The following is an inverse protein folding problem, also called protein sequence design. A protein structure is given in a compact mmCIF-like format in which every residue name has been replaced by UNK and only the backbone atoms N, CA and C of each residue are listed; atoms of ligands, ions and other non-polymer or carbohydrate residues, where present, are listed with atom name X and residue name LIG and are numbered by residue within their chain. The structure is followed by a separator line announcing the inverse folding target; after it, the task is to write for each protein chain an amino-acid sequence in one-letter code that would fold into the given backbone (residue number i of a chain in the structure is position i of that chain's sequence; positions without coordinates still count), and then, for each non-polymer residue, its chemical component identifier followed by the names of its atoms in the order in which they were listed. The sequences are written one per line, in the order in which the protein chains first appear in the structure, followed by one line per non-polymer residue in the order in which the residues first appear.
data_IF_575000076112
#
_entry.id   IF_575000076112
#
_cell.length_a   1.000
_cell.length_b   1.000
_cell.length_c   1.000
_cell.angle_alpha   90.00
_cell.angle_beta   90.00
_cell.angle_gamma   90.00
#
_symmetry.space_group_name_H-M   'P 1'
#
loop_
_entity.id
_entity.type
_entity.pdbx_description
1 polymer ?
#
# COMPACT_ATOMS: atom_id res chain seq x y z
N UNK A 1 -11.26 8.34 0.84
CA UNK A 1 -10.76 6.78 0.14
C UNK A 1 -9.93 5.53 1.24
N UNK A 2 -9.68 4.73 0.54
CA UNK A 2 -8.50 4.17 1.01
C UNK A 2 -7.88 2.80 -0.03
N UNK A 3 -6.77 3.24 -0.40
CA UNK A 3 -6.41 1.91 -1.52
C UNK A 3 -5.12 1.87 -1.35
N UNK A 4 -4.46 1.28 -2.04
CA UNK A 4 -3.26 1.22 -2.15
C UNK A 4 -2.14 2.24 -3.43
N UNK A 5 -1.50 2.49 -3.09
CA UNK A 5 -0.96 3.26 -4.05
C UNK A 5 0.86 2.78 -4.25
N UNK A 6 1.51 2.71 -5.50
CA UNK A 6 2.39 2.16 -5.70
C UNK A 6 3.02 3.36 -6.67
N UNK A 7 4.22 4.00 -6.84
CA UNK A 7 4.53 5.08 -7.21
C UNK A 7 5.89 5.76 -7.05
N UNK A 8 5.67 6.76 -7.74
CA UNK A 8 6.86 7.86 -7.11
C UNK A 8 6.49 9.59 -6.94
N UNK A 9 5.35 9.29 -7.18
CA UNK A 9 4.66 11.04 -6.55
C UNK A 9 4.81 11.14 -5.48
N UNK A 10 5.62 12.65 -5.78
CA UNK A 10 6.22 13.44 -4.87
C UNK A 10 5.10 14.72 -4.39
N UNK A 11 4.09 14.95 -4.62
CA UNK A 11 3.15 16.16 -4.80
C UNK A 11 2.28 16.07 -3.26
N UNK A 12 2.50 14.60 -2.17
CA UNK A 12 1.77 14.44 -1.74
C UNK A 12 2.54 14.04 -0.19
N UNK A 13 2.46 12.67 0.48
CA UNK A 13 3.54 12.42 1.20
C UNK A 13 4.35 11.22 -0.15
N UNK A 14 5.93 11.05 0.99
CA UNK A 14 6.68 10.24 0.75
C UNK A 14 7.62 9.91 1.28
N UNK A 15 8.26 8.50 0.71
CA UNK A 15 9.20 7.86 1.65
C UNK A 15 10.58 8.43 1.36
N UNK A 16 11.96 7.67 2.19
CA UNK A 16 13.04 7.17 2.12
C UNK A 16 13.22 7.27 0.29
N UNK A 17 14.23 7.79 -0.16
CA UNK A 17 15.02 7.20 -1.41
C UNK A 17 14.33 8.57 -2.52
N UNK A 18 13.96 7.29 -3.44
CA UNK A 18 13.17 8.74 -5.07
C UNK A 18 12.13 7.54 -5.61
N UNK A 19 11.87 6.27 -4.53
CA UNK A 19 10.43 5.66 -4.81
C UNK A 19 11.20 4.49 -5.79
N UNK A 20 9.89 3.99 -6.50
CA UNK A 20 8.60 4.26 -5.98
C UNK A 20 8.65 3.26 -4.26
N UNK A 21 7.23 4.49 -3.99
CA UNK A 21 6.62 3.83 -2.58
C UNK A 21 5.71 3.04 -2.82
N UNK A 22 5.21 2.60 -1.09
CA UNK A 22 3.60 1.96 -1.19
C UNK A 22 3.73 2.84 -0.03
N UNK A 23 2.36 3.79 -0.22
CA UNK A 23 1.46 4.76 0.11
C UNK A 23 -0.02 4.12 0.59
N UNK A 24 -0.80 4.54 1.04
CA UNK A 24 -2.23 4.25 0.99
C UNK A 24 -2.69 5.91 0.87
N UNK A 25 -3.77 5.77 -0.46
CA UNK A 25 -4.47 6.83 -0.94
C UNK A 25 -5.58 6.96 -0.16
N UNK A 26 -5.53 8.05 0.79
CA UNK A 26 -6.85 8.20 1.27
C UNK A 26 -7.98 9.59 0.94
N UNK A 27 -7.64 10.07 0.19
CA UNK A 27 -8.24 11.06 -0.55
C UNK A 27 -7.96 12.48 0.09
N UNK A 28 -7.84 13.03 -1.10
CA UNK A 28 -6.91 14.62 -0.98
C UNK A 28 -5.27 14.41 -0.36
N UNK A 29 -4.70 13.26 -0.70
CA UNK A 29 -3.42 12.67 -0.70
C UNK A 29 -2.87 11.09 -0.75
N UNK A 30 -1.69 11.23 -1.23
CA UNK A 30 -0.92 10.09 -0.89
C UNK A 30 -0.17 10.17 0.91
N UNK A 31 -0.21 9.10 1.45
CA UNK A 31 0.10 8.84 2.91
C UNK A 31 1.27 7.56 2.79
N UNK A 32 2.61 7.84 3.10
CA UNK A 32 3.73 6.46 3.47
C UNK A 32 3.44 6.89 5.22
N UNK A 33 2.81 7.50 5.67
CA UNK A 33 2.55 7.43 6.95
C UNK A 33 1.41 8.46 8.24
N UNK A 34 1.68 8.89 9.46
CA UNK A 34 0.63 9.60 9.81
C UNK A 34 0.30 11.01 9.44
N UNK A 35 1.42 11.66 8.64
CA UNK A 35 1.42 12.71 7.90
C UNK A 35 1.56 13.01 6.52
N UNK A 36 1.07 14.09 5.59
CA UNK A 36 1.37 13.89 4.19
C UNK A 36 2.97 14.45 4.21
N UNK A 37 3.73 14.71 4.88
CA UNK A 37 5.18 14.66 4.61
C UNK A 37 5.93 13.41 4.30
N UNK A 38 6.99 13.47 4.55
CA UNK A 38 7.98 12.65 4.48
C UNK A 38 8.02 11.61 5.38
N UNK A 39 7.63 10.53 4.94
CA UNK A 39 7.90 8.92 6.29
C UNK A 39 9.37 8.66 5.95
N UNK A 40 10.46 8.51 6.63
CA UNK A 40 11.59 8.06 6.39
C UNK A 40 11.73 6.31 6.60
N UNK A 41 10.72 5.92 7.11
CA UNK A 41 10.51 4.43 7.35
C UNK A 41 10.05 4.11 6.24
N UNK A 42 9.30 4.89 5.15
CA UNK A 42 9.02 3.62 4.32
C UNK A 42 9.78 3.61 3.09
N UNK A 43 10.39 2.84 2.63
CA UNK A 43 11.37 2.25 1.57
C UNK A 43 11.39 2.72 0.63
N UNK A 44 11.87 3.17 -0.31
CA UNK A 44 11.83 2.84 -1.81
C UNK A 44 11.79 1.20 -2.34
N UNK A 45 10.90 0.68 -2.87
CA UNK A 45 11.12 -0.82 -3.31
C UNK A 45 11.36 -0.35 -4.75
N UNK A 46 12.52 -1.27 -5.05
CA UNK A 46 12.81 -1.90 -6.34
C UNK A 46 12.74 -3.07 -6.59
N UNK A 47 11.80 -4.25 -6.34
CA UNK A 47 11.92 -5.37 -6.79
C UNK A 47 10.72 -5.72 -8.25
N UNK A 48 10.82 -6.86 -9.02
CA UNK A 48 10.17 -7.07 -9.77
C UNK A 48 8.97 -7.41 -9.37
N UNK A 49 8.83 -7.85 -8.61
CA UNK A 49 7.56 -8.34 -8.01
C UNK A 49 7.29 -7.76 -6.15
N UNK A 50 6.00 -6.93 -6.58
CA UNK A 50 5.84 -6.46 -4.98
C UNK A 50 4.60 -6.94 -4.13
N UNK A 51 4.53 -7.09 -3.38
CA UNK A 51 3.66 -7.49 -2.21
C UNK A 51 3.28 -6.05 -1.54
N UNK A 52 2.13 -5.12 -1.92
CA UNK A 52 1.47 -4.21 -1.11
C UNK A 52 0.40 -4.51 -0.16
N UNK A 53 0.32 -3.86 1.08
CA UNK A 53 -0.93 -4.22 1.60
C UNK A 53 -1.48 -2.73 2.83
N UNK A 54 -1.67 -2.53 2.64
CA UNK A 54 -3.08 -1.22 3.30
C UNK A 54 -3.61 -2.39 3.78
N UNK A 55 -4.15 -1.92 4.99
CA UNK A 55 -5.40 -2.20 6.49
C UNK A 55 -5.70 -1.32 7.13
N UNK A 56 -6.99 -0.97 7.77
CA UNK A 56 -7.37 0.23 8.17
C UNK A 56 -8.54 -0.13 9.59
N UNK A 57 -8.67 0.03 10.47
CA UNK A 57 -10.01 -0.09 11.14
C UNK A 57 -9.99 1.59 11.91
N UNK A 58 -10.63 1.45 12.97
CA UNK A 58 -11.37 2.82 13.79
C UNK A 58 -10.00 3.39 14.01
N UNK A 59 -9.14 4.83 14.05
CA UNK A 59 -8.04 5.46 13.80
C UNK A 59 -7.15 4.98 14.14
N UNK A 60 -6.60 3.89 13.36
CA UNK A 60 -5.29 2.68 12.89
C UNK A 60 -5.56 2.10 11.62
N UNK A 61 -4.40 2.34 11.08
CA UNK A 61 -3.96 1.56 9.54
C UNK A 61 -2.85 1.35 9.74
N UNK A 62 -2.14 0.43 8.52
CA UNK A 62 -0.62 0.06 8.16
C UNK A 62 -0.42 0.10 7.31
N UNK A 63 0.91 0.06 6.45
CA UNK A 63 1.50 -0.09 5.25
C UNK A 63 2.26 -0.78 5.61
N UNK A 64 2.78 -2.93 4.38
CA UNK A 64 3.15 -3.60 4.94
C UNK A 64 3.79 -3.97 3.03
N UNK A 65 4.50 -4.16 3.38
CA UNK A 65 5.22 -4.45 2.12
C UNK A 65 6.59 -5.13 1.16
N UNK A 66 6.48 -6.34 0.35
CA UNK A 66 8.18 -6.92 0.55
C UNK A 66 8.05 -7.33 -0.70
N UNK A 67 8.71 -7.89 -1.22
CA UNK A 67 9.31 -8.90 -2.55
C UNK A 67 7.89 -10.08 -2.68
N UNK A 68 7.43 -10.27 -3.81
CA UNK A 68 6.70 -11.12 -4.11
C UNK A 68 7.05 -12.39 -4.33
N UNK A 69 8.47 -12.31 -4.90
CA UNK A 69 9.52 -13.27 -5.11
C UNK A 69 10.03 -14.31 -4.44
N UNK A 70 9.81 -13.25 -3.09
CA UNK A 70 10.85 -14.23 -2.02
C UNK A 70 10.86 -13.43 -0.63
N UNK A 71 11.19 -14.15 0.93
CA UNK A 71 11.02 -13.38 1.80
C UNK A 71 9.89 -13.10 2.29
N UNK A 72 9.82 -12.43 3.45
CA UNK A 72 8.78 -11.64 4.65
C UNK A 72 8.29 -10.06 3.82
N UNK A 73 7.20 -9.95 4.90
CA UNK A 73 6.91 -8.47 4.76
C UNK A 73 7.45 -7.63 5.90
N UNK A 74 8.08 -6.50 5.26
CA UNK A 74 8.11 -5.33 6.38
C UNK A 74 6.99 -4.52 6.47
N UNK A 75 6.84 -3.96 7.39
CA UNK A 75 5.66 -2.98 8.02
C UNK A 75 6.60 -1.64 7.97
N UNK A 76 6.09 -0.68 6.93
CA UNK A 76 6.42 0.71 6.95
C UNK A 76 6.14 1.46 7.94
N UNK A 77 4.60 1.88 7.93
CA UNK A 77 3.82 2.24 9.03
C UNK A 77 3.00 1.40 9.39
N UNK A 78 2.30 1.65 10.78
CA UNK A 78 1.67 1.14 12.24
C UNK A 78 1.10 2.25 12.85
N UNK A 79 -0.09 2.72 13.05
CA UNK A 79 -0.34 3.82 13.94
C UNK A 79 -1.59 4.45 13.53
N UNK A 80 -2.08 5.90 14.10
CA UNK A 80 -3.30 6.28 14.30
C UNK A 80 -3.56 6.41 13.03
N UNK A 81 -4.50 7.42 12.28
CA UNK A 81 -5.06 8.24 11.22
C UNK A 81 -4.40 9.68 11.38
N UNK A 82 -4.07 10.34 10.20
CA UNK A 82 -3.76 11.17 9.97
C UNK A 82 -4.96 12.01 10.52
N UNK A 83 -4.91 13.47 10.38
CA UNK A 83 -5.73 14.57 11.11
C UNK A 83 -6.50 14.79 10.41
N UNK A 84 -7.51 14.53 10.80
CA UNK A 84 -8.82 14.69 9.78
C UNK A 84 -9.43 13.91 9.43
N UNK A 85 -8.57 12.68 9.43
CA UNK A 85 -9.24 11.27 8.63
C UNK A 85 -9.76 10.11 9.43
N UNK A 86 -10.34 10.60 10.62
CA UNK A 86 -10.81 9.32 11.84
C UNK A 86 -12.36 10.11 12.28
N UNK A 87 -13.42 9.82 12.09
CA UNK A 87 -13.54 8.41 11.11
C UNK A 87 -13.89 8.80 10.08
N UNK A 88 -12.87 7.85 9.26
CA UNK A 88 -13.09 7.66 7.68
C UNK A 88 -14.44 7.38 7.19
N UNK A 89 -14.75 7.87 6.14
CA UNK A 89 -15.95 7.77 5.18
C UNK A 89 -15.75 7.13 3.88
N UNK A 90 -15.44 5.83 3.75
CA UNK A 90 -15.45 5.09 2.88
C UNK A 90 -16.45 4.97 2.39
N UNK A 91 -16.63 4.44 0.99
CA UNK A 91 -17.89 4.74 -0.09
C UNK A 91 -17.70 3.25 -0.43
N UNK A 92 -16.90 2.54 -0.47
CA UNK A 92 -17.35 0.98 -0.88
C UNK A 92 -16.89 0.61 -1.93
N UNK A 93 -16.54 1.45 -3.24
CA UNK A 93 -16.27 1.16 -4.54
C UNK A 93 -14.77 0.76 -4.66
N UNK A 94 -14.99 0.22 -5.58
CA UNK A 94 -13.39 -0.75 -6.13
C UNK A 94 -12.78 0.02 -7.39
N UNK A 95 -11.19 0.09 -7.40
CA UNK A 95 -11.01 0.95 -8.64
C UNK A 95 -9.79 0.26 -9.02
N UNK A 96 -8.98 0.08 -10.14
CA UNK A 96 -7.75 0.32 -10.26
C UNK A 96 -6.86 0.66 -11.15
N UNK A 97 -5.70 1.23 -11.12
CA UNK A 97 -5.11 2.02 -12.17
C UNK A 97 -5.12 3.47 -11.66
N UNK A 98 -6.00 3.66 -11.09
CA UNK A 98 -6.86 5.21 -11.38
C UNK A 98 -7.31 5.80 -10.15
N UNK A 99 -7.12 7.43 -9.37
CA UNK A 99 -7.63 7.66 -8.35
C UNK A 99 -9.31 7.73 -8.12
N UNK A 100 -9.90 7.76 -7.22
CA UNK A 100 -10.78 7.89 -7.09
C UNK A 100 -11.89 8.88 -7.43
N UNK A 101 -11.16 9.93 -8.25
CA UNK A 101 -11.95 11.21 -8.68
C UNK A 101 -11.49 10.71 -10.54
N UNK A 102 -11.44 9.45 -11.33
CA UNK A 102 -11.07 8.94 -12.57
C UNK A 102 -8.92 9.65 -12.92
N UNK A 103 -8.44 10.31 -11.74
CA UNK A 103 -7.44 10.56 -12.10
C UNK A 103 -6.66 9.48 -13.34
N UNK A 104 -6.20 9.68 -14.29
CA UNK A 104 -6.11 8.23 -15.19
C UNK A 104 -3.79 8.30 -15.30
N UNK A 105 -2.92 9.52 -14.66
CA UNK A 105 -1.44 9.61 -15.08
C UNK A 105 -1.02 8.67 -14.57
N UNK A 106 -1.70 7.37 -13.88
CA UNK A 106 -0.77 6.47 -13.04
C UNK A 106 -0.91 5.36 -14.16
N UNK A 107 0.46 4.62 -14.40
CA UNK A 107 0.76 3.28 -15.29
C UNK A 107 1.78 2.29 -13.84
N UNK A 108 1.01 1.25 -14.21
CA UNK A 108 1.13 -0.01 -13.58
C UNK A 108 1.11 -1.30 -13.84
N UNK A 109 1.01 -2.43 -13.52
CA UNK A 109 0.95 -3.52 -13.83
C UNK A 109 0.10 -4.24 -12.53
N UNK A 110 -0.60 -4.71 -12.54
CA UNK A 110 -1.71 -5.32 -11.51
C UNK A 110 -1.63 -7.00 -11.92
N UNK A 111 -1.44 -7.96 -11.17
CA UNK A 111 -1.64 -9.46 -10.79
C UNK A 111 -2.24 -10.04 -10.24
N UNK A 112 -2.35 -10.03 -9.36
CA UNK A 112 -3.63 -10.48 -8.25
C UNK A 112 -3.59 -9.63 -7.01
N UNK A 113 -4.70 -9.68 -6.18
CA UNK A 113 -5.28 -8.88 -5.12
C UNK A 113 -6.80 -8.85 -4.85
N UNK A 114 -6.85 -8.31 -3.60
CA UNK A 114 -8.17 -8.75 -2.61
C UNK A 114 -8.15 -7.74 -1.87
N UNK A 115 -9.86 -7.44 -1.42
CA UNK A 115 -10.12 -6.58 -0.62
C UNK A 115 -10.95 -7.42 0.58
N UNK A 116 -10.97 -7.29 1.72
CA UNK A 116 -11.10 -8.11 3.33
C UNK A 116 -11.99 -7.42 4.10
N UNK A 117 -12.69 -7.82 4.85
CA UNK A 117 -13.93 -7.42 5.53
C UNK A 117 -12.53 -7.60 7.28
N UNK A 118 -12.84 -6.31 7.80
CA UNK A 118 -12.13 -6.76 9.65
C UNK A 118 -10.74 -6.17 9.21
N UNK A 119 -9.96 -6.24 10.16
CA UNK A 119 -8.39 -6.00 9.89
C UNK A 119 -7.61 -6.94 10.17
N UNK A 120 -6.74 -7.50 9.18
CA UNK A 120 -6.10 -8.91 8.92
C UNK A 120 -4.83 -8.56 10.18
N UNK A 121 -4.91 -10.05 10.75
CA UNK A 121 -3.67 -9.73 11.97
C UNK A 121 -2.35 -9.82 10.90
N UNK A 122 -1.27 -9.29 11.37
CA UNK A 122 0.06 -9.55 10.23
C UNK A 122 0.61 -10.81 10.32
N UNK A 123 0.05 -11.99 11.26
CA UNK A 123 0.43 -13.15 10.43
C UNK A 123 -0.13 -13.61 9.54
N UNK A 124 -1.54 -13.44 9.48
CA UNK A 124 -2.38 -13.86 8.29
C UNK A 124 -2.28 -13.06 7.08
N UNK A 125 -1.01 -11.63 7.26
CA UNK A 125 -0.72 -11.63 5.94
C UNK A 125 0.73 -12.66 5.44
N UNK A 126 1.39 -12.42 6.42
CA UNK A 126 2.92 -13.14 6.25
C UNK A 126 2.22 -14.39 5.69
N UNK A 127 0.87 -15.18 6.10
CA UNK A 127 0.61 -16.33 5.32
C UNK A 127 0.37 -16.21 3.37
N UNK A 128 -0.32 -15.35 4.22
CA UNK A 128 -0.37 -14.66 2.28
C UNK A 128 0.75 -14.29 1.44
N UNK A 129 1.37 -13.74 2.06
CA UNK A 129 2.94 -13.56 1.64
C UNK A 129 3.90 -14.74 1.43
N UNK A 130 3.54 -15.62 1.97
CA UNK A 130 4.37 -16.91 1.61
C UNK A 130 3.83 -18.19 0.96
N UNK A 131 2.62 -17.81 0.67
CA UNK A 131 1.76 -18.42 -0.28
C UNK A 131 2.11 -17.57 -2.12
N UNK A 132 2.14 -16.53 -1.86
CA UNK A 132 2.71 -15.46 -3.62
C UNK A 132 3.55 -16.09 -3.39
N UNK A 133 5.36 -16.09 -2.86
CA UNK A 133 6.18 -16.13 -2.96
C UNK A 133 6.57 -18.51 -2.96
N UNK A 134 5.35 -18.93 -3.03
CA UNK A 134 5.38 -19.91 -3.08
C UNK A 134 4.89 -20.31 -4.72
N UNK A 135 4.24 -19.15 -4.81
CA UNK A 135 3.25 -19.08 -6.57
C UNK A 135 4.68 -19.05 -7.58
N UNK A 136 6.21 -18.37 -7.18
CA UNK A 136 6.82 -18.32 -8.17
C UNK A 136 7.14 -17.45 -9.07
N UNK A 137 6.29 -16.34 -9.11
CA UNK A 137 6.48 -14.74 -10.35
C UNK A 137 7.73 -14.94 -10.84
N UNK A 138 8.02 -15.48 -11.93
CA UNK A 138 9.07 -15.14 -12.76
C UNK A 138 8.94 -14.23 -13.94
N UNK A 139 10.16 -13.50 -14.57
CA UNK A 139 10.01 -12.75 -15.44
C UNK A 139 10.52 -13.98 -16.91
N UNK A 140 10.74 -14.88 -16.21
CA UNK A 140 11.71 -16.23 -17.19
C UNK A 140 10.47 -16.88 -17.97
N UNK A 141 10.22 -16.79 -19.60
CA UNK A 141 9.20 -17.91 -19.89
C UNK A 141 10.22 -19.04 -20.43
#
# INVERSE_FOLDING_TARGET
MEAIYFGTNDIWGTGAGKGPWIMADLENGLFSGESRKNNAADLSISDRFVTAIVKGEPNHWSIRGGNAASGSLSTFYRGVRPSGYNPMHKEGAILLGTGGDNSISGEGTFYEGVMTYGYPSDDTENSVQANIVAAGYSTKV
#
